data_IF_666704129203
#
_entry.id   IF_666704129203
#
_cell.length_a   1.000
_cell.length_b   1.000
_cell.length_c   1.000
_cell.angle_alpha   90.00
_cell.angle_beta   90.00
_cell.angle_gamma   90.00
#
_symmetry.space_group_name_H-M   'P 1'
#
loop_
_entity.id
_entity.type
_entity.pdbx_description
1 polymer ?
#
# COMPACT_ATOMS: atom_id res chain seq x y z
N UNK A 1 -51.35 2.89 -11.07
CA UNK A 1 -50.77 3.10 -10.21
C UNK A 1 -49.44 2.54 -10.44
N UNK A 2 -50.12 0.84 -10.46
CA UNK A 2 -48.82 -0.50 -10.33
C UNK A 2 -47.44 -0.11 -11.34
N UNK A 3 -47.64 0.52 -12.41
CA UNK A 3 -46.41 0.60 -13.12
C UNK A 3 -45.85 2.23 -12.63
N UNK A 4 -46.19 2.93 -12.12
CA UNK A 4 -45.48 3.91 -11.45
C UNK A 4 -44.70 3.38 -10.25
N UNK A 5 -45.34 2.72 -9.40
CA UNK A 5 -44.58 2.22 -8.48
C UNK A 5 -43.41 1.34 -8.72
N UNK A 6 -43.56 0.56 -9.62
CA UNK A 6 -42.58 -0.23 -10.16
C UNK A 6 -41.22 0.27 -10.37
N UNK A 7 -41.52 1.86 -11.73
CA UNK A 7 -41.11 2.61 -12.31
C UNK A 7 -40.29 3.62 -10.56
N UNK A 8 -40.79 3.57 -9.95
CA UNK A 8 -40.26 4.27 -8.69
C UNK A 8 -38.94 3.59 -8.01
N UNK A 9 -39.26 2.09 -7.98
CA UNK A 9 -38.34 0.92 -7.16
C UNK A 9 -37.29 0.89 -8.08
N UNK A 10 -37.44 0.64 -9.46
CA UNK A 10 -36.50 0.53 -10.37
C UNK A 10 -35.26 1.89 -10.29
N UNK A 11 -36.48 2.71 -10.57
CA UNK A 11 -35.24 4.09 -10.65
C UNK A 11 -34.65 4.51 -9.03
N UNK A 12 -35.06 4.26 -7.87
CA UNK A 12 -34.88 4.31 -6.94
C UNK A 12 -33.27 2.96 -6.33
N UNK A 13 -33.83 1.76 -6.92
CA UNK A 13 -32.80 0.82 -6.81
C UNK A 13 -31.72 1.25 -7.93
N UNK A 14 -32.00 1.59 -9.26
CA UNK A 14 -31.20 1.93 -9.63
C UNK A 14 -29.68 3.18 -9.58
N UNK A 15 -30.13 3.80 -8.40
CA UNK A 15 -29.52 4.77 -7.68
C UNK A 15 -29.58 4.59 -6.72
N UNK A 16 -30.02 3.84 -6.20
CA UNK A 16 -28.83 3.30 -4.28
C UNK A 16 -27.82 2.42 -5.21
N UNK A 17 -27.41 1.37 -6.18
CA UNK A 17 -27.12 1.10 -7.12
C UNK A 17 -25.56 1.35 -7.40
N UNK A 18 -26.19 3.11 -7.84
CA UNK A 18 -24.71 3.71 -8.76
C UNK A 18 -24.12 4.66 -7.41
N UNK A 19 -24.64 4.50 -6.18
CA UNK A 19 -24.12 5.11 -5.26
C UNK A 19 -22.74 3.71 -3.89
N UNK A 20 -23.48 2.53 -4.92
CA UNK A 20 -22.77 1.67 -3.89
C UNK A 20 -21.28 1.92 -4.48
N UNK A 21 -20.30 0.98 -3.58
CA UNK A 21 -18.48 0.96 -3.71
C UNK A 21 -18.98 -1.15 -4.47
N UNK A 22 -18.13 -1.34 -5.66
CA UNK A 22 -17.92 -2.24 -6.06
C UNK A 22 -17.73 -3.50 -5.12
N UNK A 23 -18.16 -4.49 -5.27
CA UNK A 23 -17.83 -5.70 -4.03
C UNK A 23 -16.41 -6.28 -5.20
N UNK A 24 -16.36 -6.09 -6.56
CA UNK A 24 -15.52 -6.69 -7.08
C UNK A 24 -14.23 -6.25 -7.30
N UNK A 25 -13.21 -6.99 -6.97
CA UNK A 25 -12.16 -6.11 -7.11
C UNK A 25 -11.32 -7.26 -8.57
N UNK A 26 -10.10 -6.01 -8.87
CA UNK A 26 -9.64 -6.24 -9.76
C UNK A 26 -8.03 -6.96 -9.38
N UNK A 27 -8.27 -8.45 -8.99
CA UNK A 27 -6.87 -8.71 -8.36
C UNK A 27 -5.77 -9.48 -9.44
N UNK A 28 -4.46 -8.46 -9.38
CA UNK A 28 -3.48 -8.70 -10.38
C UNK A 28 -3.19 -10.62 -10.23
N UNK A 29 -2.59 -10.91 -11.20
CA UNK A 29 -1.76 -12.22 -11.33
C UNK A 29 -0.84 -11.95 -10.27
N UNK A 30 0.39 -12.85 -9.67
CA UNK A 30 1.43 -13.11 -8.90
C UNK A 30 2.45 -12.11 -9.70
N UNK A 31 2.38 -12.81 -11.26
CA UNK A 31 3.37 -11.97 -12.56
C UNK A 31 3.09 -11.02 -12.41
N UNK A 32 2.13 -10.38 -12.26
CA UNK A 32 1.94 -8.95 -12.55
C UNK A 32 2.52 -7.94 -11.26
N UNK A 33 2.19 -8.79 -10.30
CA UNK A 33 2.79 -7.53 -8.81
C UNK A 33 4.34 -7.83 -8.79
N UNK A 34 5.32 -8.98 -9.61
CA UNK A 34 6.41 -9.53 -9.71
C UNK A 34 6.85 -8.80 -10.79
N UNK A 35 6.30 -8.08 -11.47
CA UNK A 35 7.24 -7.13 -12.79
C UNK A 35 7.35 -6.27 -12.64
N UNK A 36 6.95 -5.79 -11.43
CA UNK A 36 7.74 -4.50 -10.94
C UNK A 36 9.35 -4.42 -10.64
N UNK A 37 9.60 -3.43 -11.24
CA UNK A 37 11.33 -3.32 -12.05
C UNK A 37 12.13 -3.88 -10.31
N UNK A 38 13.23 -4.16 -10.58
CA UNK A 38 14.42 -4.96 -9.90
C UNK A 38 15.39 -3.83 -10.22
N UNK A 39 15.02 -2.78 -10.84
CA UNK A 39 16.24 -1.53 -10.97
C UNK A 39 15.17 -0.10 -11.11
N UNK A 40 15.60 0.41 -9.49
CA UNK A 40 14.70 1.98 -9.29
C UNK A 40 15.97 2.68 -9.60
N UNK A 41 16.15 3.44 -10.36
CA UNK A 41 17.26 4.55 -10.42
C UNK A 41 18.43 3.84 -9.69
N UNK A 42 18.90 4.42 -8.86
CA UNK A 42 20.44 3.46 -8.60
C UNK A 42 20.28 2.53 -8.02
N UNK A 43 19.41 1.89 -7.09
CA UNK A 43 18.99 0.28 -6.58
C UNK A 43 18.84 -0.65 -7.16
N UNK A 44 19.49 -1.70 -7.04
CA UNK A 44 19.31 -2.75 -7.73
C UNK A 44 18.77 -4.04 -6.50
N UNK A 45 17.82 -4.53 -6.78
CA UNK A 45 16.57 -5.00 -6.20
C UNK A 45 16.94 -7.08 -6.35
N UNK A 46 16.82 -7.50 -5.52
CA UNK A 46 16.70 -9.11 -5.22
C UNK A 46 15.24 -9.58 -4.35
N UNK A 47 14.62 -10.52 -4.95
CA UNK A 47 13.52 -10.68 -4.66
C UNK A 47 13.95 -11.65 -2.93
N UNK A 48 13.05 -11.52 -2.25
CA UNK A 48 13.52 -12.41 -1.04
C UNK A 48 12.41 -13.07 -1.00
N UNK A 49 12.86 -14.69 -0.76
CA UNK A 49 11.56 -15.42 -0.31
C UNK A 49 11.52 -15.31 1.25
N UNK A 50 9.87 -14.53 1.10
CA UNK A 50 9.61 -14.79 3.06
C UNK A 50 8.46 -16.41 2.57
N UNK A 51 8.64 -16.65 4.22
CA UNK A 51 8.02 -17.63 4.91
C UNK A 51 6.58 -17.90 4.73
N UNK A 52 6.27 -18.63 4.41
CA UNK A 52 4.49 -19.10 3.32
C UNK A 52 3.85 -18.77 5.04
N UNK A 53 4.73 -19.27 6.12
CA UNK A 53 3.37 -19.35 7.34
C UNK A 53 3.47 -17.58 7.82
N UNK A 54 4.00 -17.06 7.05
CA UNK A 54 3.79 -15.56 7.56
C UNK A 54 2.23 -14.74 6.80
N UNK A 55 1.96 -15.71 5.85
CA UNK A 55 1.06 -15.28 4.55
C UNK A 55 -0.18 -15.74 5.72
N UNK A 56 -0.24 -16.72 6.38
CA UNK A 56 -1.43 -16.73 7.06
C UNK A 56 -1.75 -15.94 8.09
N UNK A 57 -1.08 -15.07 8.36
CA UNK A 57 -1.74 -13.33 8.96
C UNK A 57 -2.19 -12.29 8.56
N UNK A 58 -1.47 -12.04 6.80
CA UNK A 58 -1.51 -10.89 6.45
C UNK A 58 -2.88 -10.92 5.45
N UNK A 59 -3.54 -11.93 5.10
CA UNK A 59 -4.54 -12.22 4.87
C UNK A 59 -4.47 -11.99 3.78
N UNK A 60 -3.55 -12.47 2.47
CA UNK A 60 -3.32 -12.31 1.39
C UNK A 60 -1.95 -12.87 0.49
N UNK A 61 -2.20 -13.97 0.07
CA UNK A 61 -0.99 -15.09 -0.72
C UNK A 61 -0.45 -13.81 -1.87
N UNK A 62 -0.39 -12.81 -2.29
CA UNK A 62 -0.32 -12.22 -3.38
C UNK A 62 0.56 -11.16 -2.66
N UNK A 63 1.94 -11.04 -2.74
CA UNK A 63 3.02 -10.13 -2.06
C UNK A 63 4.56 -9.82 -3.00
N UNK A 64 4.89 -9.00 -2.95
CA UNK A 64 6.11 -8.63 -3.30
C UNK A 64 7.18 -8.54 -1.80
N UNK A 65 8.42 -9.63 -2.14
CA UNK A 65 9.59 -9.08 -1.09
C UNK A 65 10.51 -8.43 -1.23
N UNK A 66 11.51 -7.88 -1.42
CA UNK A 66 12.70 -7.46 -2.47
C UNK A 66 13.03 -6.44 -1.51
N UNK A 67 14.71 -7.04 -1.38
CA UNK A 67 15.93 -6.03 -1.03
C UNK A 67 16.37 -5.07 -1.90
N UNK A 68 16.27 -4.01 -2.06
CA UNK A 68 16.68 -2.68 -2.44
C UNK A 68 18.16 -2.90 -2.32
N UNK A 69 19.66 -2.67 -2.79
CA UNK A 69 20.82 -2.39 -2.30
C UNK A 69 21.13 -0.75 -3.15
N UNK A 70 21.68 -0.09 -2.25
CA UNK A 70 22.58 1.26 -2.85
C UNK A 70 23.72 1.10 -3.24
N UNK A 71 24.18 1.46 -4.83
CA UNK A 71 26.02 1.75 -4.30
C UNK A 71 26.64 2.56 -3.54
N UNK A 72 25.92 3.53 -3.28
CA UNK A 72 26.30 4.15 -1.97
C UNK A 72 26.57 3.75 -0.70
N UNK A 73 26.02 2.17 -0.68
CA UNK A 73 25.59 1.94 0.51
C UNK A 73 24.19 1.81 1.34
N UNK A 74 23.75 0.90 2.19
CA UNK A 74 22.24 0.70 2.41
C UNK A 74 21.32 0.23 1.46
N UNK A 75 20.16 -0.25 2.54
CA UNK A 75 19.05 -1.46 1.59
C UNK A 75 17.68 -0.68 1.88
N UNK A 76 16.91 -1.19 1.30
CA UNK A 76 15.62 -0.90 1.32
C UNK A 76 14.90 -2.42 1.49
N UNK A 77 14.24 -2.54 2.00
CA UNK A 77 13.44 -4.15 2.01
C UNK A 77 12.26 -3.54 1.77
N UNK A 78 12.11 -3.59 0.43
CA UNK A 78 10.07 -3.37 0.45
C UNK A 78 9.30 -4.77 0.56
N UNK A 79 8.23 -4.61 1.20
CA UNK A 79 7.16 -5.01 0.97
C UNK A 79 5.76 -4.81 0.55
N UNK A 80 4.97 -5.68 -0.38
CA UNK A 80 4.19 -4.86 -0.82
C UNK A 80 3.13 -6.13 -0.87
N UNK A 81 1.61 -5.95 -0.21
CA UNK A 81 0.88 -6.93 0.26
C UNK A 81 -0.55 -6.48 -0.72
N UNK A 82 -0.84 -7.42 -1.88
CA UNK A 82 -2.25 -7.24 -2.55
C UNK A 82 -3.57 -7.88 -1.51
N UNK A 83 -4.34 -6.87 -1.32
CA UNK A 83 -6.00 -7.30 -0.93
C UNK A 83 -6.55 -7.26 -1.17
N UNK A 84 -7.35 -8.46 -1.65
CA UNK A 84 -8.09 -9.38 -2.57
C UNK A 84 -9.34 -9.25 -1.98
N UNK A 85 -9.85 -8.80 -0.43
CA UNK A 85 -11.34 -9.10 0.13
C UNK A 85 -11.90 -7.79 -0.60
N UNK A 86 -13.13 -8.24 -0.48
CA UNK A 86 -14.13 -6.98 -1.02
C UNK A 86 -14.70 -5.95 -0.03
N UNK A 87 -14.64 -6.30 1.55
CA UNK A 87 -14.85 -5.61 2.84
C UNK A 87 -13.95 -4.41 2.68
N UNK A 88 -14.07 -3.28 3.61
CA UNK A 88 -13.11 -2.42 3.64
C UNK A 88 -12.35 -2.87 5.39
N UNK A 89 -11.80 -3.80 4.52
CA UNK A 89 -10.69 -4.31 6.40
C UNK A 89 -9.30 -3.25 6.07
N UNK A 90 -9.38 -2.76 6.59
CA UNK A 90 -7.56 -2.03 6.51
C UNK A 90 -6.79 -2.93 7.03
N UNK A 91 -5.63 -3.20 6.01
CA UNK A 91 -4.94 -3.96 7.27
C UNK A 91 -4.44 -3.79 8.32
N UNK A 92 -3.63 -4.11 9.51
CA UNK A 92 -3.22 -3.58 10.32
C UNK A 92 -1.91 -2.58 9.68
N UNK A 93 -1.97 -1.35 11.18
CA UNK A 93 -0.46 -0.95 10.90
C UNK A 93 0.57 -1.53 11.30
N UNK A 94 1.96 -0.60 10.60
CA UNK A 94 3.16 -1.26 11.00
C UNK A 94 3.61 -1.60 12.46
N UNK A 95 3.09 -0.39 13.13
CA UNK A 95 3.56 -0.38 15.14
C UNK A 95 3.38 -1.63 15.62
N UNK A 96 2.50 -2.53 14.81
CA UNK A 96 1.45 -3.51 15.98
C UNK A 96 2.55 -4.78 15.88
N UNK A 97 3.05 -5.01 14.56
CA UNK A 97 3.82 -6.50 14.22
C UNK A 97 5.21 -6.06 15.16
N UNK A 98 5.73 -4.37 14.11
CA UNK A 98 7.06 -4.44 14.80
C UNK A 98 7.15 -4.05 16.20
N UNK A 99 6.08 -3.58 16.74
CA UNK A 99 5.93 -3.92 18.73
C UNK A 99 6.13 -5.48 19.07
N UNK A 100 5.60 -6.42 18.56
CA UNK A 100 5.51 -7.54 18.94
C UNK A 100 6.98 -8.33 18.21
N UNK A 101 7.83 -7.97 17.49
CA UNK A 101 9.19 -8.82 17.30
C UNK A 101 10.00 -7.72 18.00
N UNK A 102 10.34 -7.00 19.01
CA UNK A 102 11.37 -6.85 19.54
C UNK A 102 11.95 -5.37 19.53
N UNK A 103 10.61 -4.21 18.95
CA UNK A 103 11.51 -2.88 17.88
C UNK A 103 9.92 -2.51 18.80
N UNK A 104 10.53 -1.07 19.41
CA UNK A 104 10.06 0.51 19.81
C UNK A 104 10.28 1.31 19.10
N UNK A 105 8.58 2.14 18.66
CA UNK A 105 8.33 3.57 17.96
C UNK A 105 8.86 4.18 18.78
N UNK A 106 9.75 4.84 18.32
CA UNK A 106 10.94 6.30 19.14
C UNK A 106 9.99 7.26 18.58
N UNK A 107 9.39 7.55 16.97
CA UNK A 107 8.92 8.51 16.66
C UNK A 107 7.97 7.88 15.60
N UNK A 108 6.61 9.03 15.42
CA UNK A 108 5.85 8.94 13.76
C UNK A 108 5.35 9.96 13.66
N UNK A 109 5.92 10.39 11.68
CA UNK A 109 5.54 11.10 11.07
C UNK A 109 4.62 11.19 10.17
N UNK A 110 3.87 12.00 9.67
CA UNK A 110 3.01 11.76 8.24
C UNK A 110 3.57 12.73 7.22
N UNK A 111 4.48 11.91 6.39
CA UNK A 111 5.29 13.02 5.35
C UNK A 111 4.55 12.93 4.02
N UNK A 112 4.12 14.42 3.26
CA UNK A 112 3.53 14.58 1.78
C UNK A 112 3.94 13.72 0.73
N UNK A 113 4.12 13.60 -0.11
CA UNK A 113 4.20 13.26 -1.51
C UNK A 113 3.69 13.40 -2.65
N UNK A 114 4.30 13.25 -3.85
CA UNK A 114 3.70 13.90 -4.92
C UNK A 114 4.25 12.71 -6.12
N UNK A 115 3.45 11.85 -6.66
CA UNK A 115 3.86 10.64 -7.24
C UNK A 115 4.53 11.52 -8.79
N UNK A 116 4.53 10.94 -9.67
CA UNK A 116 4.94 11.44 -11.01
C UNK A 116 4.37 11.72 -12.09
N UNK A 117 2.56 10.89 -11.44
CA UNK A 117 1.35 11.46 -11.80
C UNK A 117 0.67 12.89 -11.66
N UNK A 118 1.22 13.54 -10.23
CA UNK A 118 1.13 14.40 -9.94
C UNK A 118 -0.16 14.05 -8.85
N UNK A 119 -0.12 12.94 -8.23
CA UNK A 119 -1.47 12.65 -7.38
C UNK A 119 -0.21 13.31 -6.03
N UNK A 120 -1.49 13.40 -4.75
CA UNK A 120 -0.49 13.90 -3.95
C UNK A 120 -1.67 12.94 -2.67
N UNK A 121 -0.37 12.41 -1.22
CA UNK A 121 -1.04 11.82 -0.95
C UNK A 121 0.07 12.04 1.02
N UNK A 122 0.17 10.96 1.59
CA UNK A 122 1.15 10.66 2.37
C UNK A 122 1.57 9.57 2.75
N UNK A 123 2.70 9.13 3.54
CA UNK A 123 3.35 8.08 3.31
C UNK A 123 3.75 8.50 5.13
N UNK A 124 3.47 7.13 6.19
CA UNK A 124 4.09 7.59 7.56
C UNK A 124 5.56 7.09 7.69
N UNK A 125 6.32 7.95 8.13
CA UNK A 125 7.49 7.62 8.74
C UNK A 125 7.45 7.25 10.02
N UNK A 126 8.13 5.90 10.56
CA UNK A 126 8.03 5.40 11.75
C UNK A 126 9.57 5.44 12.02
N UNK A 127 10.11 5.98 13.06
CA UNK A 127 11.75 6.26 13.73
C UNK A 127 11.77 4.79 14.99
N UNK A 128 12.34 3.36 14.68
CA UNK A 128 12.13 2.31 15.21
C UNK A 128 13.77 2.54 16.30
N UNK A 129 13.14 1.43 16.98
CA UNK A 129 14.52 1.09 18.00
C UNK A 129 14.44 0.07 18.64
N UNK A 130 15.66 -0.88 18.75
CA UNK A 130 15.40 -2.36 18.81
C UNK A 130 15.37 -2.04 20.53
N UNK A 131 14.69 -3.08 20.81
CA UNK A 131 14.57 -3.07 22.83
C UNK A 131 15.96 -3.35 23.60
N UNK A 132 17.07 -3.87 23.13
CA UNK A 132 17.78 -4.13 23.06
C UNK A 132 19.05 -2.64 23.24
N UNK A 133 18.68 -1.66 22.58
CA UNK A 133 19.57 -0.39 21.92
C UNK A 133 20.44 -0.78 20.59
N UNK A 134 20.46 -2.19 20.23
CA UNK A 134 21.67 -3.14 18.98
C UNK A 134 21.12 -2.41 18.33
N UNK A 135 20.04 -1.63 17.46
CA UNK A 135 19.48 -1.60 16.12
C UNK A 135 18.58 -0.41 16.20
N UNK A 136 19.02 0.71 14.94
CA UNK A 136 17.68 1.45 14.72
C UNK A 136 16.81 1.27 13.11
N UNK A 137 15.82 1.59 13.10
CA UNK A 137 15.27 1.47 11.59
C UNK A 137 14.34 2.60 11.31
N UNK A 138 14.49 2.77 9.86
CA UNK A 138 13.56 3.91 9.33
C UNK A 138 12.13 3.29 8.63
N UNK A 139 10.99 3.03 9.26
CA UNK A 139 9.80 2.12 8.38
C UNK A 139 9.00 3.43 8.12
N UNK A 140 9.14 3.10 6.30
CA UNK A 140 8.03 4.05 5.66
C UNK A 140 7.03 2.99 5.34
N UNK A 141 5.73 3.29 5.44
CA UNK A 141 4.75 2.93 5.00
C UNK A 141 3.40 3.58 4.41
N UNK A 142 2.02 3.16 3.59
CA UNK A 142 1.03 3.98 2.75
C UNK A 142 -0.04 2.48 2.36
N UNK A 143 -1.02 2.74 2.32
CA UNK A 143 -1.96 2.38 1.45
C UNK A 143 -2.51 2.67 0.04
N UNK A 144 -2.38 2.10 -0.82
CA UNK A 144 -2.62 2.64 -2.18
C UNK A 144 -3.64 1.92 -3.26
N UNK A 145 -5.04 2.75 -3.69
CA UNK A 145 -6.12 2.54 -4.33
C UNK A 145 -6.11 2.90 -5.76
N UNK A 146 -5.56 2.22 -6.39
CA UNK A 146 -5.76 2.79 -7.89
C UNK A 146 -5.05 4.05 -8.37
N UNK A 147 -4.14 4.66 -7.65
CA UNK A 147 -3.64 5.71 -7.80
C UNK A 147 -3.25 6.88 -6.47
N UNK A 148 -4.28 6.59 -5.52
CA UNK A 148 -4.70 7.55 -4.49
C UNK A 148 -3.94 6.38 -3.37
N UNK A 149 -3.20 7.17 -2.54
CA UNK A 149 -2.41 6.89 -1.37
C UNK A 149 -2.54 7.70 -0.33
N UNK A 150 -2.44 6.69 0.90
CA UNK A 150 -2.09 7.79 2.38
C UNK A 150 -1.77 6.62 3.32
N UNK A 151 -1.09 6.97 4.06
CA UNK A 151 -1.34 6.02 5.28
C UNK A 151 -2.32 6.60 6.43
N UNK A 152 -3.03 7.20 6.93
CA UNK A 152 -4.12 7.70 7.39
C UNK A 152 -5.60 6.71 7.15
N UNK A 153 -6.15 6.15 8.07
CA UNK A 153 -6.90 5.37 7.68
C UNK A 153 -8.08 6.07 6.87
N UNK A 154 -8.72 7.14 7.90
CA UNK A 154 -9.81 7.79 7.50
C UNK A 154 -9.63 8.47 5.98
N UNK A 155 -8.97 8.95 5.47
CA UNK A 155 -8.25 9.20 4.17
C UNK A 155 -8.62 8.35 2.95
N UNK A 156 -7.52 7.06 3.84
CA UNK A 156 -7.91 6.01 2.64
C UNK A 156 -9.22 5.29 2.31
N UNK A 157 -10.27 5.39 3.39
CA UNK A 157 -11.85 4.99 3.49
C UNK A 157 -12.39 5.92 2.67
N UNK A 158 -11.70 7.23 2.05
CA UNK A 158 -12.55 8.07 1.17
C UNK A 158 -12.30 7.50 -0.58
N UNK A 159 -11.05 7.46 -0.42
CA UNK A 159 -10.33 6.48 -1.53
C UNK A 159 -11.59 5.82 -2.63
N UNK A 160 -12.21 5.17 -1.91
CA UNK A 160 -13.58 4.30 -2.47
C UNK A 160 -14.58 5.03 -3.09
N UNK A 161 -14.99 5.95 -2.70
CA UNK A 161 -15.84 7.17 -3.19
C UNK A 161 -15.19 7.34 -5.03
N UNK A 162 -14.87 6.88 -4.90
CA UNK A 162 -13.81 7.34 -6.48
C UNK A 162 -14.30 5.95 -7.36
N UNK A 163 -14.92 4.92 -6.97
CA UNK A 163 -15.25 3.82 -7.53
C UNK A 163 -16.84 3.90 -7.31
N UNK A 164 -17.76 4.30 -6.96
CA UNK A 164 -19.07 4.66 -6.91
C UNK A 164 -19.82 4.05 -8.33
N UNK A 165 -20.50 3.34 -8.13
CA UNK A 165 -21.34 2.94 -9.35
C UNK A 165 -20.62 2.00 -10.44
N UNK A 166 -19.08 1.95 -10.30
CA UNK A 166 -18.38 1.67 -11.62
C UNK A 166 -18.55 -0.37 -11.00
N UNK A 167 -17.85 -1.08 -12.26
CA UNK A 167 -18.72 -2.45 -11.99
C UNK A 167 -17.11 -3.14 -10.90
N UNK A 168 -16.61 -2.49 -10.63
CA UNK A 168 -15.41 -3.18 -10.41
C UNK A 168 -13.71 -1.92 -9.82
N UNK A 169 -13.60 -2.21 -8.78
CA UNK A 169 -12.51 -1.08 -8.33
C UNK A 169 -11.24 -2.39 -8.49
N UNK A 170 -9.84 -1.57 -8.33
CA UNK A 170 -8.12 -1.91 -8.34
C UNK A 170 -8.48 -2.74 -6.69
N UNK A 171 -7.48 -3.51 -6.51
CA UNK A 171 -6.67 -4.02 -5.27
C UNK A 171 -6.20 -2.90 -4.34
N UNK A 172 -6.13 -2.76 -3.17
CA UNK A 172 -5.63 -1.76 -2.04
C UNK A 172 -4.66 -2.48 -2.26
N UNK A 173 -3.26 -1.79 -1.75
CA UNK A 173 -1.59 -2.43 -1.56
C UNK A 173 -1.68 -1.89 -0.97
N UNK A 174 -0.68 -2.70 0.82
CA UNK A 174 -0.03 -1.52 1.70
C UNK A 174 1.21 -2.33 1.50
N UNK A 175 2.06 -0.97 0.98
CA UNK A 175 3.51 -1.04 0.74
C UNK A 175 4.04 -0.51 1.72
N UNK A 176 5.08 -0.89 2.22
CA UNK A 176 5.59 -1.13 3.55
C UNK A 176 7.78 -0.57 3.10
N UNK A 177 7.91 -0.32 3.70
CA UNK A 177 9.67 0.26 3.28
C UNK A 177 10.59 0.06 4.68
N UNK A 178 11.45 -0.92 4.78
CA UNK A 178 12.44 -0.98 5.89
C UNK A 178 13.57 -0.83 5.59
N UNK A 179 14.04 0.01 6.10
CA UNK A 179 15.55 0.98 6.24
C UNK A 179 16.38 0.57 7.54
N UNK A 180 17.53 -0.61 7.87
CA UNK A 180 18.38 -0.96 8.45
C UNK A 180 19.00 0.59 8.97
N UNK A 181 18.69 1.80 9.09
CA UNK A 181 19.44 2.77 9.37
C UNK A 181 17.97 3.88 9.66
N UNK A 182 18.85 4.79 10.51
CA UNK A 182 17.76 5.68 10.72
C UNK A 182 18.57 7.57 10.50
N UNK A 183 17.85 8.38 10.33
CA UNK A 183 18.27 9.38 10.18
C UNK A 183 18.16 10.53 9.02
N UNK A 184 17.97 11.62 8.54
CA UNK A 184 17.31 12.32 7.36
C UNK A 184 17.55 11.67 5.94
N UNK A 185 19.30 11.83 6.08
CA UNK A 185 19.56 11.13 4.91
C UNK A 185 18.85 9.68 4.30
N UNK A 186 18.55 8.91 5.56
CA UNK A 186 17.92 7.83 5.05
C UNK A 186 16.17 7.60 4.74
N UNK A 187 15.67 8.95 5.36
CA UNK A 187 14.08 9.32 5.33
C UNK A 187 14.56 9.42 3.76
N UNK A 188 14.78 10.63 3.62
CA UNK A 188 14.84 11.04 1.81
C UNK A 188 15.21 10.10 1.15
N UNK A 189 16.06 9.53 1.07
CA UNK A 189 16.20 8.15 0.22
C UNK A 189 15.30 7.52 0.19
N UNK A 190 14.47 7.27 1.49
CA UNK A 190 13.02 6.09 1.08
C UNK A 190 12.31 6.38 0.77
N UNK A 191 11.88 8.33 0.86
CA UNK A 191 11.01 8.94 0.45
C UNK A 191 10.84 9.15 -0.83
N UNK A 192 12.44 9.47 -1.90
CA UNK A 192 12.74 9.09 -3.19
C UNK A 192 11.94 8.20 -3.73
N UNK A 193 12.57 7.00 -3.09
CA UNK A 193 12.34 5.10 -3.72
C UNK A 193 10.86 5.00 -3.36
N UNK A 194 10.38 5.78 -2.24
CA UNK A 194 8.59 5.60 -2.41
C UNK A 194 8.18 6.08 -3.18
N UNK A 195 8.26 7.68 -4.16
CA UNK A 195 7.74 7.92 -4.87
C UNK A 195 8.14 7.28 -6.41
N UNK A 196 8.52 6.58 -6.74
CA UNK A 196 9.21 5.74 -7.82
C UNK A 196 8.11 4.44 -7.67
N UNK A 197 8.29 3.76 -6.68
CA UNK A 197 7.86 2.45 -6.32
C UNK A 197 5.91 3.14 -6.61
N UNK A 198 5.77 3.82 -6.30
CA UNK A 198 4.03 3.59 -5.91
C UNK A 198 3.40 4.45 -6.84
N UNK A 199 4.35 5.09 -7.70
CA UNK A 199 4.26 5.54 -9.26
C UNK A 199 3.92 4.91 -10.13
N UNK A 200 5.27 3.57 -10.06
CA UNK A 200 4.87 2.11 -10.94
C UNK A 200 3.59 1.53 -10.33
N UNK A 201 3.58 1.32 -8.88
CA UNK A 201 2.45 0.62 -8.62
C UNK A 201 0.90 1.08 -9.10
N UNK A 202 0.88 2.32 -9.00
CA UNK A 202 -0.37 3.53 -9.73
C UNK A 202 -0.88 2.97 -11.01
N UNK A 203 0.69 3.19 -11.79
CA UNK A 203 0.54 2.26 -13.34
C UNK A 203 0.20 1.19 -13.55
N UNK A 204 0.56 0.14 -12.99
CA UNK A 204 0.12 -1.44 -12.71
C UNK A 204 -0.83 -1.64 -13.28
N UNK A 205 -1.23 -1.00 -12.12
CA UNK A 205 -2.74 -1.10 -11.34
C UNK A 205 -3.85 -0.79 -12.03
N UNK A 206 -3.18 0.02 -13.09
CA UNK A 206 -4.45 0.28 -14.47
C UNK A 206 -4.87 -0.70 -15.27
N UNK A 207 -3.27 -1.64 -15.34
CA UNK A 207 -3.91 -2.90 -16.14
C UNK A 207 -3.88 -4.23 -15.51
N UNK A 208 -4.80 -4.02 -14.25
CA UNK A 208 -4.99 -5.29 -13.77
C UNK A 208 -6.67 -5.39 -13.96
#
# INVERSE_FOLDING_TARGET
LAVVLMACVALGARWAASRSIPSTVRIPEKSKLAALPQEIGPWRGADQQVDPAIFQTLGTTITLDRLYLSPSGGGIALHVAVFTQPEFKLPHPPELCYGGTGWRVRGTADRPLTLNSGEKGSVRVLTLEREDGSARATVLYCYQLGGSFAADRDVVRTFFWKYRGQASRPAMLKVMLHCPASGTMVEDQALDFATEVLSRLAKMAEDW
#
